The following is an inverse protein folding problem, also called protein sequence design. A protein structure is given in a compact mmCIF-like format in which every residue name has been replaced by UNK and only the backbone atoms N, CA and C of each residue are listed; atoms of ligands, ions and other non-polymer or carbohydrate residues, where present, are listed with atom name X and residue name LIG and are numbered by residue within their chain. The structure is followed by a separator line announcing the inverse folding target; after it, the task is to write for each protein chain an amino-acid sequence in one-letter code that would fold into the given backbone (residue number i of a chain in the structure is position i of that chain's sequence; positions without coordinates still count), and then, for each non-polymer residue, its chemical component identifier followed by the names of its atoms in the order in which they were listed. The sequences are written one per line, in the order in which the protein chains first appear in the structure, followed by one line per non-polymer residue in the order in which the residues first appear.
data_IF_490420290969
#
_entry.id   IF_490420290969
#
_cell.length_a   1.000
_cell.length_b   1.000
_cell.length_c   1.000
_cell.angle_alpha   90.00
_cell.angle_beta   90.00
_cell.angle_gamma   90.00
#
_symmetry.space_group_name_H-M   'P 1'
#
loop_
_entity.id
_entity.type
_entity.pdbx_description
1 polymer ?
#
# COMPACT_ATOMS: atom_id res chain seq x y z
N UNK A 1 -28.89 39.03 -5.46
CA UNK A 1 -27.91 38.33 -5.24
C UNK A 1 -27.20 38.56 -3.95
N UNK A 2 -27.66 37.89 -2.45
CA UNK A 2 -27.16 38.47 -1.33
C UNK A 2 -27.16 36.94 -0.66
N UNK A 3 -27.03 35.63 -0.80
CA UNK A 3 -27.09 34.68 -0.10
C UNK A 3 -25.95 34.68 0.45
N UNK A 4 -24.98 35.23 0.67
CA UNK A 4 -23.52 35.30 1.50
C UNK A 4 -23.57 36.06 3.04
N UNK A 5 -24.36 36.73 2.97
CA UNK A 5 -24.46 37.15 4.69
C UNK A 5 -25.34 36.95 5.60
N UNK A 6 -25.39 35.49 5.91
CA UNK A 6 -26.63 34.87 7.08
C UNK A 6 -25.42 33.89 7.37
N UNK A 7 -24.59 33.54 7.37
CA UNK A 7 -23.61 33.08 7.89
C UNK A 7 -22.82 33.57 9.25
N UNK A 8 -22.31 34.55 9.05
CA UNK A 8 -21.54 35.13 9.66
C UNK A 8 -22.01 36.30 10.86
N UNK A 9 -22.81 36.34 11.64
CA UNK A 9 -23.22 36.51 12.75
C UNK A 9 -23.07 36.05 14.24
N UNK A 10 -22.25 35.37 14.09
CA UNK A 10 -21.75 35.16 15.47
C UNK A 10 -21.33 36.20 16.19
N UNK A 11 -22.20 35.87 17.56
CA UNK A 11 -21.74 36.34 18.87
C UNK A 11 -20.54 36.10 19.36
N UNK A 12 -19.61 36.61 19.64
CA UNK A 12 -17.82 36.50 19.93
C UNK A 12 -18.24 35.83 21.45
N UNK A 13 -18.94 34.85 21.91
CA UNK A 13 -18.36 34.67 23.28
C UNK A 13 -16.92 33.82 23.75
N UNK A 14 -16.13 35.68 24.63
CA UNK A 14 -14.86 35.66 25.00
C UNK A 14 -14.45 34.31 25.85
N UNK A 15 -15.40 33.20 26.01
CA UNK A 15 -14.99 32.79 26.94
C UNK A 15 -14.45 31.16 26.77
N UNK A 16 -12.90 30.72 26.61
CA UNK A 16 -12.38 29.65 26.40
C UNK A 16 -12.70 28.73 27.91
N UNK A 17 -14.06 27.82 27.06
CA UNK A 17 -14.63 27.01 28.25
C UNK A 17 -14.06 25.69 28.44
N UNK A 18 -13.73 25.21 29.78
CA UNK A 18 -12.99 23.78 30.07
C UNK A 18 -14.11 22.85 29.53
N UNK A 19 -15.31 23.02 29.76
CA UNK A 19 -16.39 21.88 28.90
C UNK A 19 -16.00 21.97 27.69
N UNK A 20 -15.38 22.83 26.69
CA UNK A 20 -15.00 22.46 25.58
C UNK A 20 -13.67 21.26 25.08
N UNK A 21 -13.16 21.48 26.19
CA UNK A 21 -11.92 20.19 26.05
C UNK A 21 -12.45 18.73 26.31
N UNK A 22 -13.59 18.72 27.33
CA UNK A 22 -14.25 17.85 27.61
C UNK A 22 -14.91 17.05 26.29
N UNK A 23 -15.76 17.51 25.25
CA UNK A 23 -15.86 17.11 24.43
C UNK A 23 -15.27 16.60 22.78
N UNK A 24 -14.09 17.02 23.23
CA UNK A 24 -12.95 16.28 22.26
C UNK A 24 -11.92 15.39 22.83
N UNK A 25 -11.80 15.72 24.42
CA UNK A 25 -10.92 14.63 25.32
C UNK A 25 -10.91 13.22 24.63
N UNK A 26 -12.17 12.77 24.32
CA UNK A 26 -12.02 11.32 24.08
C UNK A 26 -11.40 10.76 22.87
N UNK A 27 -11.91 11.70 21.95
CA UNK A 27 -11.11 11.76 20.62
C UNK A 27 -9.84 12.00 20.21
N UNK A 28 -9.19 12.88 21.11
CA UNK A 28 -7.36 12.64 21.61
C UNK A 28 -7.19 11.69 22.07
N UNK A 29 -7.88 11.42 22.80
CA UNK A 29 -6.73 10.33 24.14
C UNK A 29 -6.86 9.03 22.78
N UNK A 30 -8.12 8.86 21.94
CA UNK A 30 -7.88 7.76 20.74
C UNK A 30 -6.99 7.62 19.98
N UNK A 31 -7.01 8.91 19.41
CA UNK A 31 -5.32 8.82 17.99
C UNK A 31 -4.34 8.77 19.01
N UNK A 32 -4.20 9.64 20.09
CA UNK A 32 -2.82 9.74 20.53
C UNK A 32 -2.60 7.68 21.16
N UNK A 33 -3.38 7.47 21.80
CA UNK A 33 -3.10 5.75 22.33
C UNK A 33 -2.62 4.84 21.19
N UNK A 34 -3.79 4.92 19.91
CA UNK A 34 -3.66 4.35 18.65
C UNK A 34 -2.23 4.73 17.89
N UNK A 35 -2.25 5.67 17.16
CA UNK A 35 -1.16 6.12 17.14
C UNK A 35 0.20 5.52 17.90
N UNK A 36 0.46 5.54 19.35
CA UNK A 36 1.13 5.07 20.21
C UNK A 36 1.53 3.13 19.48
N UNK A 37 0.38 2.67 19.79
CA UNK A 37 0.52 0.93 19.34
C UNK A 37 0.62 1.04 18.32
N UNK A 38 0.53 1.77 17.00
CA UNK A 38 0.71 1.54 15.73
C UNK A 38 2.59 2.17 15.84
N UNK A 39 2.67 2.68 16.28
CA UNK A 39 4.37 2.99 16.10
C UNK A 39 4.91 2.03 17.02
N UNK A 40 4.27 1.81 17.94
CA UNK A 40 5.40 0.84 19.36
C UNK A 40 5.31 -0.77 17.87
N UNK A 41 3.98 -0.90 17.58
CA UNK A 41 3.88 -2.23 16.62
C UNK A 41 5.12 -2.27 15.86
N UNK A 42 4.89 -1.12 14.44
CA UNK A 42 5.45 -0.96 13.45
C UNK A 42 7.27 -1.04 13.45
N UNK A 43 7.60 -0.78 15.11
CA UNK A 43 8.71 -0.41 15.31
C UNK A 43 9.46 -2.05 16.21
N UNK A 44 8.72 -2.66 16.85
CA UNK A 44 8.43 -3.67 17.02
C UNK A 44 8.88 -5.18 16.23
N UNK A 45 7.59 -5.28 15.31
CA UNK A 45 7.16 -5.98 14.22
C UNK A 45 7.88 -6.15 13.05
N UNK A 46 8.27 -6.70 12.16
CA UNK A 46 8.49 -7.11 11.02
C UNK A 46 6.89 -6.44 10.13
N UNK A 47 6.24 -5.64 10.41
CA UNK A 47 4.85 -5.14 9.66
C UNK A 47 5.73 -4.24 8.62
N UNK A 48 4.79 -4.33 7.58
CA UNK A 48 4.94 -3.44 6.43
C UNK A 48 4.79 -1.71 7.06
N UNK A 49 5.64 -0.58 6.21
CA UNK A 49 5.50 0.22 6.46
C UNK A 49 4.63 0.91 6.74
N UNK A 50 4.38 1.85 7.73
CA UNK A 50 2.83 2.26 8.58
C UNK A 50 2.21 2.70 6.92
N UNK A 51 1.67 1.77 6.73
CA UNK A 51 0.75 2.34 5.37
C UNK A 51 -0.83 3.18 5.98
N UNK A 52 -1.01 3.66 4.88
CA UNK A 52 -2.43 4.63 5.05
C UNK A 52 -3.42 3.92 6.01
N UNK A 53 -3.87 2.25 5.56
CA UNK A 53 -4.71 1.26 6.06
C UNK A 53 -4.53 1.35 7.81
N UNK A 54 -3.52 1.26 8.01
CA UNK A 54 -3.31 1.06 9.92
C UNK A 54 -3.77 2.62 10.13
N UNK A 55 -3.22 3.86 9.19
CA UNK A 55 -3.93 4.87 10.18
C UNK A 55 -5.33 5.25 9.67
N UNK A 56 -6.15 4.47 8.97
CA UNK A 56 -7.37 4.69 8.39
C UNK A 56 -8.14 4.90 10.02
N UNK A 57 -8.10 4.11 11.08
CA UNK A 57 -9.19 4.52 12.01
C UNK A 57 -8.89 5.65 12.75
N UNK A 58 -7.46 6.40 13.12
CA UNK A 58 -7.80 7.50 13.63
C UNK A 58 -8.07 8.79 12.28
N UNK A 59 -8.62 8.35 11.53
CA UNK A 59 -8.41 9.70 10.33
C UNK A 59 -9.83 10.49 10.41
N UNK A 60 -11.00 9.71 10.81
CA UNK A 60 -12.34 10.24 11.66
C UNK A 60 -11.61 11.12 12.79
N UNK A 61 -11.87 10.67 13.72
CA UNK A 61 -11.67 11.56 15.20
C UNK A 61 -10.33 12.84 14.38
N UNK A 62 -9.18 12.41 13.73
CA UNK A 62 -8.23 13.74 13.61
C UNK A 62 -8.99 14.59 12.80
N UNK A 63 -9.82 14.74 11.77
CA UNK A 63 -10.19 15.61 11.11
C UNK A 63 -11.23 16.08 11.81
N UNK A 64 -11.92 15.38 12.92
CA UNK A 64 -12.89 15.95 13.90
C UNK A 64 -12.50 17.29 14.79
N UNK A 65 -10.95 16.62 15.48
CA UNK A 65 -9.76 17.45 15.86
C UNK A 65 -9.36 18.81 14.81
N UNK A 66 -9.01 18.37 13.96
CA UNK A 66 -8.77 19.35 13.40
C UNK A 66 -9.50 20.29 12.88
N UNK A 67 -11.04 20.52 12.54
CA UNK A 67 -11.89 20.95 12.11
C UNK A 67 -11.74 21.96 13.58
N UNK A 68 -12.19 21.38 14.80
CA UNK A 68 -12.34 21.82 15.58
C UNK A 68 -11.39 23.10 16.18
N UNK A 69 -10.07 22.65 15.57
CA UNK A 69 -9.04 23.67 16.32
C UNK A 69 -9.21 24.68 15.21
N UNK A 70 -9.50 24.68 13.96
CA UNK A 70 -9.46 25.32 12.92
C UNK A 70 -10.22 26.20 13.09
N UNK A 71 -11.71 26.01 13.76
CA UNK A 71 -12.86 26.95 14.18
C UNK A 71 -12.46 27.53 15.07
N UNK A 72 -11.54 27.28 16.45
CA UNK A 72 -11.00 28.09 17.43
C UNK A 72 -10.04 29.43 16.98
N UNK A 73 -9.17 28.81 15.95
CA UNK A 73 -7.67 29.76 15.56
C UNK A 73 -8.24 30.91 14.51
N UNK A 74 -9.73 30.18 13.69
CA UNK A 74 -10.24 31.28 13.05
C UNK A 74 -11.18 32.56 13.77
N UNK A 75 -12.01 32.02 14.58
CA UNK A 75 -12.51 32.85 15.93
C UNK A 75 -10.97 33.85 16.72
N UNK A 76 -10.33 32.90 17.06
CA UNK A 76 -9.37 33.83 17.77
C UNK A 76 -8.56 34.81 16.83
N UNK A 77 -8.58 34.75 15.51
CA UNK A 77 -7.74 35.63 14.53
C UNK A 77 -8.84 36.67 14.17
N UNK A 78 -9.75 36.29 13.74
CA UNK A 78 -10.80 37.07 13.97
C UNK A 78 -11.31 38.38 14.98
N UNK A 79 -10.73 38.05 16.60
CA UNK A 79 -10.55 39.21 17.57
C UNK A 79 -9.42 40.09 16.86
N UNK A 80 -8.19 39.92 16.15
CA UNK A 80 -7.02 40.74 16.33
C UNK A 80 -7.25 41.07 14.23
N UNK A 81 -8.08 40.49 13.40
CA UNK A 81 -7.78 40.88 12.18
C UNK A 81 -9.01 41.28 12.11
N UNK A 82 -10.06 42.06 10.95
CA UNK A 82 -10.51 41.53 10.06
C UNK A 82 -11.13 40.38 9.18
N UNK A 83 -12.54 39.90 9.99
CA UNK A 83 -13.06 38.43 9.63
C UNK A 83 -12.76 38.38 8.05
N UNK A 84 -13.20 39.14 7.41
CA UNK A 84 -13.01 39.66 6.02
C UNK A 84 -11.76 39.26 4.98
N UNK A 85 -10.68 40.28 6.18
CA UNK A 85 -9.24 39.22 5.63
C UNK A 85 -8.97 38.09 6.04
N UNK A 86 -9.22 37.64 6.90
CA UNK A 86 -9.28 35.99 7.93
C UNK A 86 -9.90 35.33 6.70
N UNK A 87 -11.07 35.36 6.56
CA UNK A 87 -12.25 34.41 5.60
C UNK A 87 -11.44 34.33 4.05
N UNK A 88 -10.52 35.28 3.43
CA UNK A 88 -10.02 35.45 2.11
C UNK A 88 -8.41 34.53 2.32
N UNK A 89 -8.10 34.44 3.45
CA UNK A 89 -6.72 34.42 4.07
C UNK A 89 -7.02 32.59 3.94
N UNK A 90 -7.97 32.68 4.63
CA UNK A 90 -8.28 30.63 4.21
C UNK A 90 -8.82 30.34 3.69
N UNK A 91 -9.34 30.93 2.07
CA UNK A 91 -9.84 30.93 0.87
C UNK A 91 -8.74 30.51 0.05
N UNK A 92 -7.62 31.20 0.27
CA UNK A 92 -6.70 31.03 -0.33
C UNK A 92 -5.66 29.85 -0.15
N UNK A 93 -5.36 29.50 1.49
CA UNK A 93 -4.68 28.84 1.85
C UNK A 93 -5.73 27.23 1.22
N UNK A 94 -6.44 26.90 0.96
CA UNK A 94 -7.50 25.63 0.73
C UNK A 94 -7.09 25.55 -0.57
N UNK A 95 -7.57 26.83 -1.30
CA UNK A 95 -7.07 26.51 -3.07
C UNK A 95 -5.30 26.06 -3.02
N UNK A 96 -4.90 26.67 -2.14
CA UNK A 96 -3.20 26.26 -2.29
C UNK A 96 -2.76 25.10 -2.30
N UNK A 97 -3.70 24.43 -0.95
CA UNK A 97 -3.83 23.25 -0.66
C UNK A 97 -4.17 22.25 -1.26
N UNK A 98 -5.45 22.18 -1.64
CA UNK A 98 -6.12 21.53 -3.38
C UNK A 98 -4.88 21.28 -4.56
N UNK A 99 -4.19 22.07 -4.44
CA UNK A 99 -3.16 21.96 -5.83
C UNK A 99 -2.41 20.55 -6.13
N UNK A 100 -1.98 20.22 -4.65
CA UNK A 100 -1.57 19.05 -4.12
C UNK A 100 -2.17 17.25 -5.07
N UNK A 101 -3.53 17.80 -4.04
CA UNK A 101 -4.30 16.30 -4.47
C UNK A 101 -4.80 16.48 -6.17
N UNK A 102 -5.39 17.73 -6.79
CA UNK A 102 -5.06 17.90 -8.12
C UNK A 102 -3.66 17.37 -8.87
N UNK A 103 -2.91 17.57 -8.37
CA UNK A 103 -1.47 17.34 -9.44
C UNK A 103 -1.59 15.97 -9.27
N UNK A 104 -1.48 15.27 -7.97
CA UNK A 104 -1.36 13.72 -7.76
C UNK A 104 -2.79 13.21 -8.43
N UNK A 105 -3.67 13.17 -8.82
CA UNK A 105 -4.84 12.97 -9.23
C UNK A 105 -4.11 12.98 -10.84
N UNK A 106 -4.07 13.83 -11.21
CA UNK A 106 -3.57 14.45 -13.24
C UNK A 106 -2.26 13.23 -13.10
N UNK A 107 -1.32 13.11 -12.24
CA UNK A 107 -0.43 12.61 -12.92
C UNK A 107 -0.70 10.90 -12.67
N UNK A 108 -1.94 10.58 -11.77
CA UNK A 108 -2.62 8.94 -11.64
C UNK A 108 -3.33 8.53 -12.93
N UNK A 109 -4.11 10.14 -13.53
CA UNK A 109 -4.80 9.42 -14.88
C UNK A 109 -3.84 9.76 -15.65
N UNK A 110 -2.74 10.17 -16.11
CA UNK A 110 -2.02 10.13 -16.92
C UNK A 110 -1.35 8.63 -17.03
N UNK A 111 -0.54 8.09 -16.23
CA UNK A 111 -0.31 6.76 -15.62
C UNK A 111 -1.43 5.72 -15.80
N UNK A 112 -2.61 6.04 -15.87
CA UNK A 112 -4.15 4.86 -15.82
C UNK A 112 -4.49 5.07 -17.75
N UNK A 113 -3.40 6.51 -18.33
CA UNK A 113 -4.04 6.11 -19.87
C UNK A 113 -2.70 5.77 -20.29
N UNK A 114 -1.92 5.99 -20.11
CA UNK A 114 -0.28 5.53 -20.52
C UNK A 114 -0.34 3.55 -20.54
N UNK A 115 -0.44 3.01 -18.66
CA UNK A 115 -0.26 1.63 -18.25
C UNK A 115 -1.68 0.90 -18.55
N UNK A 116 -2.64 1.37 -19.02
CA UNK A 116 -4.12 0.80 -19.42
C UNK A 116 -4.08 0.11 -18.03
N UNK A 117 -4.27 0.64 -16.61
CA UNK A 117 -4.98 -0.43 -15.44
C UNK A 117 -4.05 -0.60 -14.18
N UNK A 118 -4.19 -0.73 -13.22
CA UNK A 118 -3.35 -0.50 -11.79
C UNK A 118 -2.86 -2.27 -11.41
N UNK A 119 -2.31 -2.67 -10.83
CA UNK A 119 -1.70 -3.78 -10.27
C UNK A 119 -2.02 -5.25 -11.26
N UNK A 120 -2.76 -6.07 -11.05
CA UNK A 120 -2.54 -7.14 -11.76
C UNK A 120 -3.85 -6.85 -12.92
N UNK A 121 -4.56 -5.86 -13.12
CA UNK A 121 -5.05 -5.48 -14.17
C UNK A 121 -4.61 -4.19 -15.08
N UNK A 122 -3.23 -4.10 -14.59
CA UNK A 122 -2.55 -3.19 -15.86
C UNK A 122 -2.14 -3.97 -17.34
N UNK A 123 -1.72 -2.96 -18.46
CA UNK A 123 -1.75 -3.46 -19.83
C UNK A 123 -0.11 -4.40 -19.51
N UNK A 124 0.91 -4.24 -18.42
CA UNK A 124 2.17 -4.86 -17.88
C UNK A 124 1.73 -6.78 -17.81
N UNK A 125 0.61 -6.75 -16.96
CA UNK A 125 0.09 -8.00 -16.68
C UNK A 125 -0.55 -8.81 -17.45
N UNK A 126 -2.05 -7.66 -18.19
CA UNK A 126 -2.83 -8.23 -19.33
C UNK A 126 -1.99 -8.29 -20.79
N UNK A 127 -1.19 -8.47 -20.98
CA UNK A 127 -0.47 -8.49 -22.00
C UNK A 127 0.72 -8.96 -21.91
N UNK A 128 0.93 -10.07 -20.91
CA UNK A 128 2.06 -10.94 -20.19
C UNK A 128 2.16 -12.05 -20.87
N UNK A 129 2.98 -12.37 -21.88
CA UNK A 129 3.59 -13.38 -22.36
C UNK A 129 3.81 -14.80 -21.67
N UNK A 130 4.32 -14.44 -20.51
CA UNK A 130 4.17 -15.50 -19.41
C UNK A 130 2.88 -16.26 -18.72
N UNK A 131 2.18 -14.73 -18.50
CA UNK A 131 0.64 -15.43 -18.26
C UNK A 131 0.21 -15.98 -19.39
N UNK A 132 0.13 -15.62 -19.88
CA UNK A 132 -0.76 -16.44 -21.79
C UNK A 132 -0.04 -17.58 -21.91
N UNK A 133 1.01 -17.98 -21.64
CA UNK A 133 1.53 -19.50 -21.58
C UNK A 133 0.98 -20.14 -20.76
N UNK A 134 0.63 -20.16 -19.32
CA UNK A 134 0.24 -20.68 -17.92
C UNK A 134 -1.39 -20.70 -18.59
N UNK A 135 -1.96 -19.93 -18.97
CA UNK A 135 -3.47 -19.83 -19.74
C UNK A 135 -3.88 -21.08 -20.20
N UNK A 136 -2.64 -21.10 -21.30
CA UNK A 136 -2.64 -22.41 -22.53
C UNK A 136 -2.08 -23.51 -21.60
N UNK A 137 -1.77 -23.86 -20.44
CA UNK A 137 -0.95 -24.89 -19.79
C UNK A 137 -1.23 -24.68 -18.71
N UNK A 138 -2.70 -24.70 -18.25
CA UNK A 138 -3.29 -25.15 -16.91
C UNK A 138 -3.34 -26.56 -16.86
N UNK A 139 -2.96 -27.34 -17.68
CA UNK A 139 -2.67 -28.75 -16.76
C UNK A 139 -1.60 -28.92 -15.95
N UNK A 140 -0.34 -28.05 -15.90
CA UNK A 140 0.90 -27.80 -15.56
C UNK A 140 0.21 -28.02 -13.60
N UNK A 141 -0.52 -27.14 -13.76
CA UNK A 141 -0.92 -26.82 -11.83
C UNK A 141 -1.51 -28.22 -11.55
N UNK A 142 -2.21 -28.99 -12.32
CA UNK A 142 -2.93 -30.59 -11.93
C UNK A 142 -1.47 -31.48 -11.83
N UNK A 143 -0.23 -31.69 -12.37
CA UNK A 143 0.45 -32.51 -12.08
C UNK A 143 2.06 -32.36 -11.61
N UNK A 144 1.77 -31.15 -11.70
CA UNK A 144 3.28 -30.18 -10.53
C UNK A 144 3.10 -29.05 -10.02
N UNK A 145 4.02 -29.01 -9.10
CA UNK A 145 3.84 -27.98 -7.70
C UNK A 145 4.59 -27.07 -8.54
N UNK A 146 3.82 -25.78 -8.79
CA UNK A 146 3.78 -24.08 -9.57
C UNK A 146 4.53 -23.22 -8.15
N UNK A 147 5.99 -22.95 -8.05
CA UNK A 147 6.42 -21.68 -7.80
C UNK A 147 6.43 -20.09 -8.29
N UNK A 148 6.62 -19.67 -7.82
CA UNK A 148 6.70 -18.30 -8.84
C UNK A 148 6.94 -17.07 -7.83
N UNK A 149 7.86 -16.16 -8.37
CA UNK A 149 7.75 -14.64 -7.04
C UNK A 149 6.70 -14.14 -7.04
N UNK A 150 5.46 -14.36 -7.96
CA UNK A 150 4.61 -13.48 -7.89
C UNK A 150 3.21 -14.26 -8.33
N UNK A 151 2.98 -14.82 -7.06
CA UNK A 151 2.26 -16.52 -6.96
C UNK A 151 0.92 -15.61 -7.36
N UNK A 152 0.80 -14.34 -6.63
CA UNK A 152 -0.42 -13.15 -6.50
C UNK A 152 -1.19 -13.03 -7.91
N UNK A 153 -0.40 -12.80 -8.57
CA UNK A 153 -0.28 -12.42 -10.07
C UNK A 153 -1.25 -13.58 -10.84
N UNK A 154 -0.23 -14.76 -10.73
CA UNK A 154 -0.17 -15.89 -11.10
C UNK A 154 -1.88 -16.45 -10.84
N UNK A 155 -1.95 -16.51 -9.51
CA UNK A 155 -3.25 -16.59 -9.02
C UNK A 155 -4.72 -16.14 -9.37
N UNK A 156 -4.58 -15.14 -9.54
CA UNK A 156 -5.28 -13.70 -9.93
C UNK A 156 -5.71 -13.79 -11.08
N UNK A 157 -4.68 -14.08 -12.07
CA UNK A 157 -5.08 -14.07 -13.69
C UNK A 157 -5.56 -15.56 -14.20
N UNK A 158 -4.72 -16.14 -13.77
CA UNK A 158 -4.83 -17.78 -14.04
C UNK A 158 -5.73 -18.72 -13.85
N UNK A 159 -5.90 -18.30 -12.39
CA UNK A 159 -6.54 -19.57 -11.29
C UNK A 159 -5.66 -20.67 -11.50
N UNK A 160 -4.49 -20.46 -11.59
CA UNK A 160 -3.86 -21.96 -10.97
C UNK A 160 -2.98 -21.65 -9.38
N UNK A 161 -2.86 -22.76 -8.72
CA UNK A 161 -2.63 -23.22 -7.47
C UNK A 161 -1.09 -23.02 -7.79
N UNK A 162 -0.45 -22.15 -7.04
CA UNK A 162 0.77 -21.51 -7.16
C UNK A 162 1.69 -20.97 -5.42
N UNK A 163 2.49 -21.62 -5.59
CA UNK A 163 3.51 -21.56 -4.25
C UNK A 163 4.33 -19.96 -4.06
N UNK A 164 5.14 -19.65 -3.43
CA UNK A 164 6.14 -18.84 -3.66
C UNK A 164 7.58 -19.52 -4.16
N UNK A 165 8.24 -19.07 -4.43
CA UNK A 165 10.06 -19.25 -4.99
C UNK A 165 10.32 -19.26 -3.45
N UNK A 166 11.27 -19.77 -3.15
CA UNK A 166 12.00 -19.99 -1.94
C UNK A 166 12.36 -19.04 -1.30
N UNK A 167 12.26 -18.67 -0.45
CA UNK A 167 12.55 -17.08 0.55
C UNK A 167 13.75 -17.65 1.29
N UNK A 168 14.77 -16.68 1.07
CA UNK A 168 15.81 -16.37 2.05
C UNK A 168 15.68 -15.65 3.50
N UNK A 169 14.79 -14.65 3.41
CA UNK A 169 14.32 -14.22 4.68
C UNK A 169 13.18 -14.58 4.84
N UNK A 170 12.59 -14.00 6.44
CA UNK A 170 11.16 -13.54 6.36
C UNK A 170 10.70 -12.13 5.53
N UNK A 171 9.45 -12.26 5.45
CA UNK A 171 9.08 -10.77 5.02
C UNK A 171 9.13 -9.70 5.37
N UNK A 172 9.46 -8.65 5.54
CA UNK A 172 10.09 -7.26 5.75
C UNK A 172 10.93 -7.55 6.96
N UNK A 173 11.72 -9.01 7.20
CA UNK A 173 12.54 -9.17 8.05
C UNK A 173 14.36 -9.65 7.08
N UNK A 174 15.09 -8.67 7.88
CA UNK A 174 16.35 -8.97 7.64
C UNK A 174 16.86 -10.12 8.01
N UNK A 175 15.84 -10.91 8.84
CA UNK A 175 16.50 -12.37 9.41
C UNK A 175 16.66 -13.54 8.37
N UNK A 176 17.09 -14.09 8.14
CA UNK A 176 17.54 -15.39 7.32
C UNK A 176 16.55 -16.42 7.71
N UNK A 177 16.01 -17.16 7.25
CA UNK A 177 15.32 -18.45 7.04
C UNK A 177 16.29 -19.39 7.42
N UNK A 178 16.30 -20.17 8.55
CA UNK A 178 16.83 -21.56 8.99
C UNK A 178 17.20 -22.48 7.95
N UNK A 179 18.51 -22.53 7.66
CA UNK A 179 18.90 -23.15 6.12
C UNK A 179 18.28 -24.15 6.25
N UNK A 180 18.60 -25.24 7.42
CA UNK A 180 18.47 -26.29 7.40
C UNK A 180 17.14 -26.78 7.31
N UNK A 181 15.89 -26.22 7.75
CA UNK A 181 14.34 -26.35 7.90
C UNK A 181 13.80 -25.99 6.45
N UNK A 182 14.26 -25.15 5.66
CA UNK A 182 14.31 -24.55 4.55
C UNK A 182 14.63 -25.07 3.51
N UNK A 183 15.82 -25.72 3.50
CA UNK A 183 16.63 -26.67 2.29
C UNK A 183 15.67 -28.05 2.17
N UNK A 184 15.52 -28.62 3.14
CA UNK A 184 14.46 -29.65 3.17
C UNK A 184 12.86 -29.49 2.89
N UNK A 185 12.49 -28.60 3.00
CA UNK A 185 11.20 -27.94 2.66
C UNK A 185 11.14 -28.03 0.88
N UNK A 186 11.95 -27.16 0.86
CA UNK A 186 12.21 -26.66 -0.48
C UNK A 186 12.72 -28.21 -1.78
N UNK A 187 13.87 -28.97 -0.77
CA UNK A 187 14.09 -30.32 -1.93
C UNK A 187 12.72 -31.18 -1.50
N UNK A 188 11.90 -31.17 -0.52
CA UNK A 188 11.24 -32.22 -0.47
C UNK A 188 9.85 -31.98 -1.21
N UNK A 189 9.57 -30.83 -1.86
CA UNK A 189 8.86 -30.71 -2.54
C UNK A 189 8.78 -30.04 -3.83
N UNK A 190 9.77 -30.29 -4.39
CA UNK A 190 11.08 -29.61 -5.57
C UNK A 190 10.96 -30.83 -6.76
N UNK A 191 10.53 -32.24 -6.49
CA UNK A 191 11.66 -32.92 -7.17
C UNK A 191 10.48 -33.47 -8.47
N UNK A 192 9.35 -32.74 -8.52
CA UNK A 192 9.24 -32.08 -9.79
C UNK A 192 8.02 -31.16 -9.49
N UNK A 193 8.40 -29.87 -9.69
CA UNK A 193 8.23 -28.47 -9.89
C UNK A 193 8.49 -27.69 -11.49
N UNK A 194 7.52 -26.65 -11.71
CA UNK A 194 8.02 -25.45 -12.35
C UNK A 194 8.34 -24.23 -11.72
N UNK A 195 8.94 -23.40 -12.15
CA UNK A 195 9.23 -22.01 -11.46
C UNK A 195 9.09 -21.17 -12.86
N UNK A 196 7.96 -20.01 -12.69
CA UNK A 196 7.47 -19.35 -13.21
C UNK A 196 7.97 -17.88 -12.36
N UNK A 197 9.36 -17.33 -13.02
CA UNK A 197 10.03 -16.18 -12.56
C UNK A 197 9.88 -14.75 -13.34
N UNK A 198 9.09 -13.74 -12.97
CA UNK A 198 8.80 -12.54 -13.61
C UNK A 198 9.87 -11.63 -13.56
N UNK A 199 10.60 -10.91 -14.24
CA UNK A 199 11.29 -10.27 -14.44
C UNK A 199 11.37 -8.86 -13.73
N UNK A 200 9.74 -8.50 -13.86
CA UNK A 200 9.65 -6.95 -13.04
C UNK A 200 8.83 -6.78 -11.80
N UNK A 201 9.42 -8.41 -10.98
CA UNK A 201 9.20 -8.50 -9.59
C UNK A 201 10.11 -8.01 -8.56
N UNK A 202 9.93 -7.51 -7.75
CA UNK A 202 10.64 -6.51 -6.90
C UNK A 202 10.57 -7.48 -5.32
N UNK A 203 11.18 -8.40 -5.17
CA UNK A 203 10.65 -9.04 -3.84
C UNK A 203 12.52 -9.82 -3.51
N UNK A 204 13.06 -8.76 -2.69
CA UNK A 204 14.02 -8.84 -2.28
C UNK A 204 14.57 -9.71 -1.43
N UNK A 205 13.08 -10.84 -0.59
CA UNK A 205 13.27 -11.56 0.40
C UNK A 205 12.99 -12.95 -0.50
N UNK A 206 13.19 -13.05 -1.57
CA UNK A 206 13.27 -14.15 -2.38
C UNK A 206 14.64 -14.29 -3.03
N UNK A 207 15.05 -15.74 -2.68
CA UNK A 207 16.37 -15.76 -3.80
C UNK A 207 16.05 -15.96 -5.27
N UNK A 208 17.43 -15.24 -5.72
CA UNK A 208 17.59 -14.91 -6.78
C UNK A 208 17.28 -16.14 -7.90
N UNK A 209 17.08 -15.93 -9.28
CA UNK A 209 17.39 -17.20 -10.05
C UNK A 209 18.50 -18.02 -10.19
N UNK A 210 20.03 -16.61 -10.32
CA UNK A 210 21.34 -17.42 -10.42
C UNK A 210 21.73 -17.88 -8.50
N UNK A 211 21.33 -17.74 -7.33
CA UNK A 211 21.25 -18.14 -6.09
C UNK A 211 20.45 -19.49 -6.33
N UNK A 212 19.48 -19.29 -7.22
CA UNK A 212 18.39 -20.91 -6.99
C UNK A 212 19.51 -22.05 -8.13
N UNK A 213 20.27 -21.78 -9.29
CA UNK A 213 20.70 -22.24 -9.91
C UNK A 213 21.71 -23.21 -9.50
N UNK A 214 22.45 -22.10 -8.66
CA UNK A 214 23.68 -22.75 -8.04
C UNK A 214 23.23 -23.64 -6.76
N UNK A 215 22.52 -23.86 -6.38
CA UNK A 215 21.84 -24.73 -5.63
C UNK A 215 20.87 -25.65 -5.53
N UNK A 216 20.11 -25.59 -7.02
CA UNK A 216 19.04 -26.55 -7.30
C UNK A 216 19.47 -26.95 -9.11
N UNK A 217 19.46 -28.28 -9.64
CA UNK A 217 19.03 -28.37 -10.40
C UNK A 217 17.90 -28.07 -11.66
N UNK A 218 18.35 -27.12 -12.24
CA UNK A 218 16.78 -26.44 -13.12
C UNK A 218 17.22 -26.09 -14.75
N UNK A 219 16.19 -26.88 -15.14
CA UNK A 219 17.11 -26.51 -16.50
C UNK A 219 15.35 -25.45 -17.50
N UNK A 220 15.74 -24.46 -18.32
CA UNK A 220 15.14 -23.64 -18.97
C UNK A 220 13.98 -24.45 -19.82
N UNK A 221 12.74 -24.42 -19.68
CA UNK A 221 11.87 -24.66 -20.64
C UNK A 221 11.09 -23.57 -21.52
N UNK A 222 11.17 -21.99 -21.45
CA UNK A 222 10.82 -21.40 -22.28
C UNK A 222 11.07 -19.99 -21.58
N UNK A 223 11.58 -19.14 -22.45
CA UNK A 223 11.94 -17.51 -22.01
C UNK A 223 10.78 -16.73 -22.57
N UNK A 224 10.48 -15.74 -22.12
CA UNK A 224 9.35 -14.60 -22.20
C UNK A 224 10.21 -12.78 -22.06
N UNK A 225 10.29 -11.84 -22.68
CA UNK A 225 10.37 -10.87 -22.16
C UNK A 225 10.37 -10.07 -21.00
N UNK A 226 9.00 -10.29 -20.37
CA UNK A 226 8.52 -10.64 -19.53
C UNK A 226 8.93 -11.63 -17.87
N UNK A 227 9.40 -12.61 -18.25
CA UNK A 227 9.42 -13.92 -17.63
C UNK A 227 10.16 -14.62 -18.47
N UNK A 228 10.64 -15.77 -17.25
CA UNK A 228 11.34 -17.20 -17.89
C UNK A 228 10.51 -18.48 -16.92
N UNK A 229 10.38 -19.44 -17.27
CA UNK A 229 10.01 -20.82 -16.70
C UNK A 229 10.85 -21.74 -16.69
N UNK A 230 11.54 -22.30 -15.21
CA UNK A 230 12.03 -23.38 -15.20
C UNK A 230 11.43 -24.54 -14.50
N UNK A 231 12.21 -25.62 -14.71
CA UNK A 231 11.56 -26.99 -14.34
C UNK A 231 12.66 -27.43 -13.41
N UNK A 232 12.49 -27.93 -11.93
CA UNK A 232 13.28 -28.48 -11.10
C UNK A 232 13.54 -30.11 -11.62
N UNK A 233 14.48 -30.71 -11.53
CA UNK A 233 15.40 -32.15 -12.14
C UNK A 233 15.49 -32.93 -10.96
#
# INVERSE_FOLDING_TARGET
MSAGWILFKTNYDKTFNIKIINKIFPSMLFVLFYSCIIIISSTTTAYDRISDRLLSPIYIPAVFIFFFMLDKILTWLSMYFNSYAVFIFLTISIISLLRFPLHNTLYIIDEFRMQSGVGYNSSLWNNSKTIEFLLRHKMLGNRYTLYSNEPEAVYALTNLKIEYSPAKTFYNSPQLLNADQNKNNILMNTKNGYLIWFNNADRNFLFTIEELQKNFDMTEVESFDDGEIYIFN
#
